data_IF_914762358513
#
_entry.id   IF_914762358513
#
_cell.length_a   1.000
_cell.length_b   1.000
_cell.length_c   1.000
_cell.angle_alpha   90.00
_cell.angle_beta   90.00
_cell.angle_gamma   90.00
#
_symmetry.space_group_name_H-M   'P 1'
#
loop_
_entity.id
_entity.type
_entity.pdbx_description
1 polymer ?
#
# COMPACT_ATOMS: atom_id res chain seq x y z
N UNK A 1 -15.58 5.15 25.36
CA UNK A 1 -15.30 4.21 24.97
C UNK A 1 -15.54 3.18 26.28
N UNK A 2 -15.01 2.19 26.77
CA UNK A 2 -15.02 2.10 28.29
C UNK A 2 -13.40 2.05 28.85
N UNK A 3 -13.05 2.39 29.98
CA UNK A 3 -11.50 2.66 30.23
C UNK A 3 -10.69 1.67 30.25
N UNK A 4 -11.01 0.45 30.00
CA UNK A 4 -10.67 -1.20 30.04
C UNK A 4 -10.15 -1.34 28.27
N UNK A 5 -10.82 -1.10 27.56
CA UNK A 5 -10.55 -0.96 25.84
C UNK A 5 -9.75 0.43 25.56
N UNK A 6 -9.90 1.14 26.18
CA UNK A 6 -8.93 2.28 26.10
C UNK A 6 -7.41 1.49 26.78
N UNK A 7 -7.35 1.48 27.86
CA UNK A 7 -5.72 0.68 28.40
C UNK A 7 -5.67 -0.48 27.46
N UNK A 8 -6.80 -1.68 26.45
CA UNK A 8 -5.97 -2.39 26.17
C UNK A 8 -5.57 -1.97 25.11
N UNK A 9 -6.11 -0.96 23.90
CA UNK A 9 -5.55 -0.36 23.01
C UNK A 9 -4.04 0.22 23.48
N UNK A 10 -3.79 1.21 24.30
CA UNK A 10 -2.57 1.62 24.81
C UNK A 10 -1.57 1.03 25.17
N UNK A 11 -2.08 -0.74 25.84
CA UNK A 11 -0.88 -1.39 25.48
C UNK A 11 -0.48 -2.09 24.17
N UNK A 12 -1.50 -2.50 23.27
CA UNK A 12 -1.26 -3.00 21.99
C UNK A 12 -0.21 -1.65 21.21
N UNK A 13 -0.61 -0.46 21.30
CA UNK A 13 -0.49 0.37 20.58
C UNK A 13 1.61 0.66 21.09
N UNK A 14 1.41 0.70 22.51
CA UNK A 14 3.17 0.60 23.55
C UNK A 14 3.93 -0.81 22.85
N UNK A 15 3.24 -1.73 23.09
CA UNK A 15 4.11 -2.75 22.85
C UNK A 15 4.26 -2.97 21.16
N UNK A 16 3.27 -2.61 20.10
CA UNK A 16 3.36 -2.65 19.02
C UNK A 16 4.86 -1.71 18.00
N UNK A 17 4.74 -0.43 19.20
CA UNK A 17 5.79 0.69 18.97
C UNK A 17 7.20 0.07 19.33
N UNK A 18 7.69 -0.20 20.18
CA UNK A 18 8.83 -1.15 20.93
C UNK A 18 8.77 -2.22 20.03
N UNK A 19 8.35 -3.39 19.32
CA UNK A 19 8.27 -4.18 18.68
C UNK A 19 9.41 -3.14 17.48
N UNK A 20 8.62 -2.83 16.75
CA UNK A 20 8.88 -2.23 15.68
C UNK A 20 9.98 -0.92 15.67
N UNK A 21 10.25 -0.27 16.89
CA UNK A 21 11.69 0.73 17.28
C UNK A 21 12.62 -0.39 17.04
N UNK A 22 12.36 -1.33 17.75
CA UNK A 22 13.57 -2.08 18.22
C UNK A 22 14.52 -2.71 16.91
N UNK A 23 12.97 -3.12 16.22
CA UNK A 23 12.77 -3.83 15.14
C UNK A 23 14.11 -2.86 13.75
N UNK A 24 13.52 -1.83 13.95
CA UNK A 24 13.87 -0.81 13.22
C UNK A 24 15.89 -0.09 13.05
N UNK A 25 15.74 -0.31 15.04
CA UNK A 25 17.24 0.49 15.28
C UNK A 25 18.34 -0.65 15.70
N UNK A 26 18.07 -1.79 15.88
CA UNK A 26 18.92 -2.41 16.49
C UNK A 26 18.92 -4.16 15.95
N UNK A 27 20.29 -4.36 15.60
CA UNK A 27 21.31 -3.37 15.99
C UNK A 27 21.97 -2.41 15.68
N UNK A 28 21.51 -2.04 14.05
CA UNK A 28 21.30 -0.69 13.55
C UNK A 28 20.28 -0.60 12.55
N UNK A 29 20.12 0.79 12.49
CA UNK A 29 18.74 0.98 11.52
C UNK A 29 18.75 0.26 10.14
N UNK A 30 17.50 -0.09 9.72
CA UNK A 30 17.20 -0.54 8.19
C UNK A 30 16.15 0.02 7.75
N UNK A 31 16.60 0.61 6.08
CA UNK A 31 15.82 1.32 5.64
C UNK A 31 15.39 0.71 3.89
N UNK A 32 15.45 1.54 2.73
CA UNK A 32 15.34 0.76 1.32
C UNK A 32 15.97 2.08 0.78
N UNK A 33 17.03 1.85 0.07
CA UNK A 33 17.58 2.13 -1.15
C UNK A 33 16.60 3.30 -1.95
N UNK A 34 16.93 4.62 -2.48
CA UNK A 34 16.59 4.53 -3.56
C UNK A 34 16.44 4.30 -4.62
N UNK A 35 15.82 4.15 -5.58
CA UNK A 35 16.00 3.41 -6.83
C UNK A 35 16.29 5.02 -7.88
N UNK A 36 15.93 5.81 -7.66
CA UNK A 36 15.86 6.53 -8.54
C UNK A 36 15.09 7.49 -8.61
N UNK A 37 13.53 6.98 -7.95
CA UNK A 37 12.26 7.87 -7.98
C UNK A 37 12.54 9.10 -6.44
N UNK A 38 13.54 8.62 -5.65
CA UNK A 38 13.21 9.65 -4.30
C UNK A 38 13.49 11.10 -4.35
N UNK A 39 14.59 11.56 -5.44
CA UNK A 39 14.50 12.65 -6.20
C UNK A 39 13.10 13.47 -6.20
N UNK A 40 11.90 13.25 -6.44
CA UNK A 40 10.80 13.58 -6.55
C UNK A 40 10.50 13.77 -5.74
N UNK A 41 10.48 13.01 -4.33
CA UNK A 41 9.89 13.93 -2.96
C UNK A 41 11.37 14.88 -2.54
N UNK A 42 12.11 14.77 -2.75
CA UNK A 42 13.63 15.49 -1.77
C UNK A 42 13.53 16.77 -2.44
N UNK A 43 13.62 16.91 -3.79
CA UNK A 43 13.29 18.17 -4.01
C UNK A 43 12.71 19.16 -3.76
N UNK A 44 11.24 18.94 -3.97
CA UNK A 44 10.72 19.67 -3.05
C UNK A 44 10.74 20.29 -2.20
N UNK A 45 11.29 19.19 -1.04
CA UNK A 45 12.00 19.31 0.22
C UNK A 45 13.09 20.21 0.45
N UNK A 46 13.81 20.48 -0.56
CA UNK A 46 14.94 21.53 -0.59
C UNK A 46 16.31 20.01 0.09
N UNK A 47 15.78 18.62 -0.22
CA UNK A 47 16.88 17.51 -0.50
C UNK A 47 18.04 17.58 -0.99
N UNK A 48 19.15 17.09 -1.03
CA UNK A 48 20.12 16.87 -1.81
C UNK A 48 19.57 15.53 -2.32
N UNK A 49 18.97 15.77 -3.79
CA UNK A 49 19.01 14.57 -4.39
C UNK A 49 20.19 14.06 -5.40
N UNK A 50 20.94 13.20 -5.03
CA UNK A 50 21.92 12.38 -6.11
C UNK A 50 21.37 12.46 -7.59
N UNK A 51 22.01 12.19 -8.39
CA UNK A 51 21.78 12.58 -10.18
C UNK A 51 20.96 10.67 -10.41
N UNK A 52 19.73 10.81 -10.83
CA UNK A 52 18.77 9.86 -10.67
C UNK A 52 19.25 8.56 -11.53
N UNK A 53 20.00 7.98 -11.03
CA UNK A 53 20.69 6.78 -10.50
C UNK A 53 20.20 6.02 -9.48
N UNK A 54 19.79 4.66 -8.99
CA UNK A 54 19.83 4.07 -8.45
C UNK A 54 20.84 3.98 -7.23
N UNK A 55 20.71 4.28 -5.91
CA UNK A 55 21.31 4.03 -4.51
C UNK A 55 21.36 2.40 -4.29
N UNK A 56 23.07 2.09 -3.94
CA UNK A 56 22.75 1.19 -3.59
C UNK A 56 23.46 0.60 -1.75
N UNK A 57 23.13 1.47 -1.42
CA UNK A 57 23.06 1.67 0.27
C UNK A 57 21.91 2.42 0.65
N UNK A 58 21.43 2.79 1.82
CA UNK A 58 20.78 3.68 2.59
C UNK A 58 20.82 5.07 2.63
N UNK A 59 20.48 6.04 2.59
CA UNK A 59 21.14 7.29 2.79
C UNK A 59 20.57 7.90 4.27
N UNK A 60 20.52 7.42 5.25
CA UNK A 60 19.70 7.73 6.57
C UNK A 60 19.38 9.34 6.96
N UNK A 61 20.77 10.05 6.08
CA UNK A 61 20.21 11.61 6.26
C UNK A 61 20.58 12.71 4.57
N UNK A 62 19.25 12.75 4.44
CA UNK A 62 19.74 14.16 3.16
C UNK A 62 20.03 15.06 3.18
N UNK A 63 20.92 15.68 3.14
CA UNK A 63 21.87 17.10 3.34
C UNK A 63 20.70 18.02 2.35
N UNK A 64 21.39 19.92 2.38
CA UNK A 64 20.76 20.25 1.81
C UNK A 64 21.34 20.20 -0.15
N UNK A 65 20.14 20.42 -0.74
CA UNK A 65 20.38 20.37 -2.29
C UNK A 65 19.94 22.00 -3.20
N UNK A 66 20.32 21.98 -4.46
CA UNK A 66 20.04 22.80 -5.40
C UNK A 66 18.48 23.22 -5.27
N UNK A 67 18.44 24.47 -5.39
CA UNK A 67 16.72 24.62 -5.79
C UNK A 67 16.05 24.13 -6.78
N UNK A 68 15.03 23.35 -6.78
CA UNK A 68 14.16 23.03 -8.08
C UNK A 68 12.88 22.05 -7.61
N UNK A 69 12.07 22.19 -8.61
CA UNK A 69 10.54 21.60 -8.06
C UNK A 69 10.60 20.64 -9.15
N UNK A 70 9.57 19.64 -8.52
CA UNK A 70 9.02 18.33 -8.84
C UNK A 70 7.56 18.71 -8.96
N UNK A 71 6.87 17.94 -9.74
CA UNK A 71 5.09 18.04 -10.30
C UNK A 71 4.95 16.75 -9.72
N UNK A 72 5.49 15.74 -9.25
CA UNK A 72 5.02 14.72 -8.50
C UNK A 72 4.03 15.12 -7.35
N UNK A 73 3.12 14.10 -7.42
CA UNK A 73 2.19 14.19 -6.05
C UNK A 73 2.27 12.71 -5.41
N UNK A 74 2.92 12.70 -4.23
CA UNK A 74 2.38 11.81 -3.35
C UNK A 74 1.93 12.35 -1.47
N UNK A 75 1.14 11.57 -0.99
CA UNK A 75 1.28 11.52 0.03
C UNK A 75 2.27 11.19 1.27
N UNK A 76 3.22 10.54 0.26
CA UNK A 76 5.04 10.73 1.17
C UNK A 76 5.26 11.92 1.85
N UNK A 77 5.34 12.75 0.71
CA UNK A 77 5.38 14.36 0.99
C UNK A 77 5.11 14.95 2.13
N UNK A 78 3.97 14.28 2.93
CA UNK A 78 3.29 14.59 4.01
C UNK A 78 4.19 14.53 5.32
N UNK A 79 4.65 13.02 4.68
CA UNK A 79 5.98 11.99 5.77
C UNK A 79 6.84 12.91 6.10
N UNK A 80 7.81 13.45 4.73
CA UNK A 80 8.68 13.80 4.53
C UNK A 80 8.80 15.05 5.54
N UNK A 81 7.95 15.77 4.77
CA UNK A 81 7.96 17.29 5.21
C UNK A 81 7.95 17.04 6.76
N UNK A 82 6.42 16.54 7.37
CA UNK A 82 6.58 16.45 8.82
C UNK A 82 8.07 16.27 9.82
N UNK A 83 8.76 14.79 8.99
CA UNK A 83 9.79 14.44 9.18
C UNK A 83 11.02 15.41 9.42
N UNK A 84 11.10 16.30 8.08
CA UNK A 84 12.35 17.24 8.20
C UNK A 84 11.88 17.88 9.97
N UNK A 85 10.85 18.56 9.58
CA UNK A 85 10.92 19.88 10.98
C UNK A 85 10.98 19.04 12.20
N UNK A 86 10.72 17.95 12.41
CA UNK A 86 11.09 17.24 13.84
C UNK A 86 12.10 16.88 14.31
N UNK A 87 12.80 16.57 12.63
CA UNK A 87 14.47 16.30 12.50
C UNK A 87 15.19 17.69 12.56
N UNK A 88 14.99 18.44 12.75
CA UNK A 88 15.22 20.14 13.04
C UNK A 88 14.98 20.15 15.05
N UNK A 89 14.09 20.21 14.98
CA UNK A 89 13.64 20.28 16.57
C UNK A 89 14.57 19.67 16.97
N UNK A 90 14.71 17.83 16.55
CA UNK A 90 15.88 16.96 17.60
C UNK A 90 17.07 17.35 16.76
N UNK A 91 17.59 18.08 16.36
CA UNK A 91 18.64 19.03 15.91
C UNK A 91 19.23 18.34 14.53
N UNK A 92 18.61 17.93 13.83
CA UNK A 92 19.67 16.98 13.04
C UNK A 92 20.12 17.88 11.38
N UNK A 93 20.99 17.92 11.10
CA UNK A 93 21.62 18.95 10.41
C UNK A 93 20.57 18.42 8.77
N UNK A 94 20.32 17.06 8.67
CA UNK A 94 20.16 16.95 7.29
C UNK A 94 18.26 17.54 7.03
N UNK A 95 18.27 17.93 5.60
CA UNK A 95 17.03 18.10 5.47
C UNK A 95 15.61 16.91 5.80
N UNK A 96 16.27 15.93 5.60
CA UNK A 96 15.31 14.90 5.95
C UNK A 96 16.41 13.58 6.38
N UNK A 97 15.86 13.46 7.82
CA UNK A 97 16.17 11.96 8.38
C UNK A 97 15.82 11.00 8.56
N UNK A 98 15.93 9.95 7.33
CA UNK A 98 14.97 8.98 7.49
C UNK A 98 14.87 8.32 8.64
N UNK A 99 15.43 7.74 10.30
CA UNK A 99 15.35 7.93 11.36
C UNK A 99 14.44 8.26 11.85
N UNK A 100 14.30 10.01 11.73
CA UNK A 100 12.98 10.41 12.17
C UNK A 100 12.06 10.00 11.43
N UNK A 101 11.65 9.96 10.05
CA UNK A 101 10.56 8.95 8.90
C UNK A 101 10.49 7.94 9.85
N UNK A 102 11.31 7.04 9.73
CA UNK A 102 11.33 5.50 10.69
C UNK A 102 10.49 5.54 11.75
N UNK A 103 10.88 6.64 12.57
CA UNK A 103 10.34 6.45 13.81
C UNK A 103 8.75 6.57 13.72
N UNK A 104 8.37 7.82 12.56
CA UNK A 104 6.90 8.64 12.82
C UNK A 104 6.01 7.63 12.23
N UNK A 105 6.62 6.60 11.02
CA UNK A 105 5.96 5.99 10.41
C UNK A 105 5.56 4.26 11.37
N UNK A 106 6.60 4.14 12.18
CA UNK A 106 6.50 2.97 13.57
C UNK A 106 5.40 3.74 14.31
N UNK A 107 5.18 4.88 14.81
CA UNK A 107 4.40 5.34 15.46
C UNK A 107 3.02 5.17 14.80
N UNK A 108 2.90 5.49 13.34
CA UNK A 108 1.50 5.46 12.22
C UNK A 108 1.19 3.99 12.46
N UNK A 109 2.12 3.24 12.36
CA UNK A 109 1.50 2.04 12.17
C UNK A 109 1.13 1.15 13.58
N UNK A 110 1.80 1.58 14.47
CA UNK A 110 1.48 1.11 16.11
C UNK A 110 0.01 1.66 16.42
N UNK A 111 -0.58 2.71 15.75
CA UNK A 111 -1.72 3.54 15.95
C UNK A 111 -2.88 2.51 15.00
N UNK A 112 -1.92 2.21 14.07
CA UNK A 112 -2.99 2.03 12.73
C UNK A 112 -3.42 0.06 13.43
N UNK A 113 -2.42 -0.50 13.77
CA UNK A 113 -2.19 -1.60 14.86
C UNK A 113 -3.56 -2.07 15.46
N UNK A 114 -3.13 -0.68 16.49
CA UNK A 114 -4.19 -0.85 17.65
C UNK A 114 -5.27 -0.27 17.24
N UNK A 115 -6.12 0.54 16.69
CA UNK A 115 -7.39 0.83 16.23
C UNK A 115 -7.71 -0.10 15.02
N UNK A 116 -7.35 -0.89 14.39
CA UNK A 116 -7.48 -2.03 13.79
C UNK A 116 -8.15 -3.12 15.00
N UNK A 117 -7.23 -3.47 15.78
CA UNK A 117 -7.27 -4.61 16.83
C UNK A 117 -9.04 -4.13 18.01
N UNK A 118 -9.23 -2.80 17.96
CA UNK A 118 -10.53 -2.20 18.70
C UNK A 118 -11.25 -2.52 17.87
N UNK A 119 -11.64 -1.96 16.45
CA UNK A 119 -12.22 -2.48 15.57
C UNK A 119 -12.33 -4.14 15.30
N UNK A 120 -12.08 -4.91 15.84
CA UNK A 120 -12.25 -6.20 15.32
C UNK A 120 -13.04 -6.89 16.63
N UNK A 121 -14.37 -7.53 16.03
CA UNK A 121 -15.60 -8.28 17.29
C UNK A 121 -14.68 -9.63 17.39
N UNK A 122 -13.95 -9.69 18.61
CA UNK A 122 -12.99 -11.26 18.89
C UNK A 122 -12.88 -11.24 19.96
N UNK A 123 -12.50 -11.82 20.89
CA UNK A 123 -12.05 -12.36 22.22
C UNK A 123 -10.92 -11.40 22.64
N UNK A 124 -10.35 -10.81 23.70
CA UNK A 124 -9.24 -10.52 23.86
C UNK A 124 -7.69 -10.93 23.69
N UNK A 125 -7.87 -12.78 23.67
CA UNK A 125 -6.81 -13.42 22.85
C UNK A 125 -6.78 -13.11 21.56
N UNK A 126 -7.76 -13.41 21.10
CA UNK A 126 -8.12 -13.26 19.32
C UNK A 126 -7.78 -12.11 18.67
N UNK A 127 -8.19 -10.72 19.50
CA UNK A 127 -7.36 -10.04 19.06
C UNK A 127 -5.87 -9.46 19.73
N UNK A 128 -5.11 -9.92 20.28
CA UNK A 128 -3.76 -10.34 20.58
C UNK A 128 -3.03 -10.91 19.30
N UNK A 129 -3.48 -11.73 19.02
CA UNK A 129 -3.37 -12.87 17.65
C UNK A 129 -2.97 -11.55 16.27
N UNK A 130 -4.28 -10.90 16.47
CA UNK A 130 -4.90 -10.04 15.14
C UNK A 130 -3.27 -9.35 15.46
N UNK A 131 -3.20 -8.73 17.03
CA UNK A 131 -2.38 -7.61 16.46
C UNK A 131 -0.78 -8.38 16.05
N UNK A 132 -0.59 -9.65 16.39
CA UNK A 132 0.49 -10.13 15.91
C UNK A 132 0.89 -9.79 14.66
N UNK A 133 -0.31 -10.81 13.95
CA UNK A 133 -0.55 -11.49 12.17
C UNK A 133 -0.84 -10.04 11.84
N UNK A 134 -0.69 -8.35 12.44
CA UNK A 134 -0.19 -7.71 11.62
C UNK A 134 0.70 -6.88 11.91
N UNK A 135 1.31 -7.42 13.04
CA UNK A 135 2.95 -6.98 12.85
C UNK A 135 3.70 -7.64 11.89
N UNK A 136 3.55 -9.13 11.97
CA UNK A 136 3.77 -9.88 11.11
C UNK A 136 4.58 -9.23 9.44
N UNK A 137 3.19 -8.59 9.24
CA UNK A 137 3.21 -8.20 7.73
C UNK A 137 3.79 -6.77 7.63
N UNK A 138 3.46 -5.86 8.86
CA UNK A 138 4.40 -4.59 9.00
C UNK A 138 5.88 -4.67 9.01
N UNK A 139 6.46 -5.67 9.62
CA UNK A 139 7.78 -5.64 10.16
C UNK A 139 8.06 -6.67 9.58
N UNK A 140 8.11 -7.14 8.11
CA UNK A 140 8.00 -8.22 7.23
C UNK A 140 9.58 -7.52 6.56
N UNK A 141 10.55 -8.10 5.77
CA UNK A 141 11.68 -7.48 5.09
C UNK A 141 11.47 -7.27 4.20
N UNK A 142 10.31 -7.12 3.32
CA UNK A 142 9.58 -6.86 1.82
C UNK A 142 8.93 -5.67 2.19
N UNK A 143 8.76 -5.21 3.25
CA UNK A 143 8.14 -4.11 3.65
C UNK A 143 8.90 -3.00 4.39
N UNK A 144 9.24 -2.91 5.39
CA UNK A 144 9.65 -2.40 6.87
C UNK A 144 10.39 -1.85 6.10
N UNK A 145 12.02 -1.83 5.38
CA UNK A 145 12.38 -1.12 4.92
C UNK A 145 11.58 0.44 3.79
N UNK A 146 10.60 0.17 3.43
CA UNK A 146 9.84 1.15 2.74
C UNK A 146 9.38 2.50 3.81
N UNK A 147 8.89 2.06 5.06
CA UNK A 147 8.70 3.28 6.25
C UNK A 147 9.94 4.19 6.51
N UNK A 148 11.08 3.83 6.05
CA UNK A 148 12.52 4.66 6.34
C UNK A 148 12.98 4.89 5.19
N UNK A 149 12.25 5.67 4.14
CA UNK A 149 12.77 5.38 2.72
C UNK A 149 12.05 7.03 2.37
N UNK A 150 12.71 7.41 0.36
CA UNK A 150 11.93 7.79 -0.07
C UNK A 150 11.28 7.73 -1.30
N UNK A 151 10.59 6.71 -0.90
CA UNK A 151 9.31 5.92 -1.96
C UNK A 151 8.26 6.37 -1.02
N UNK A 152 7.35 6.50 -2.36
CA UNK A 152 6.00 6.23 -1.79
C UNK A 152 5.09 5.44 -1.17
N UNK A 153 5.89 3.76 -1.62
CA UNK A 153 5.14 2.48 -1.09
C UNK A 153 4.88 2.79 0.48
N UNK A 154 5.62 3.40 1.16
CA UNK A 154 5.71 3.30 2.68
C UNK A 154 4.39 4.38 3.48
N UNK A 155 3.77 5.56 2.73
CA UNK A 155 2.89 5.87 2.77
C UNK A 155 1.81 5.36 2.15
N UNK A 156 1.38 4.46 1.10
CA UNK A 156 0.48 3.43 0.69
C UNK A 156 0.39 2.31 1.48
N UNK A 157 1.16 1.56 2.15
CA UNK A 157 1.02 0.66 3.35
C UNK A 157 0.17 1.49 4.26
N UNK A 158 0.85 2.39 4.96
CA UNK A 158 0.52 2.62 6.25
C UNK A 158 -0.94 3.40 6.43
N UNK A 159 -1.97 3.73 4.76
CA UNK A 159 -2.84 4.43 4.61
C UNK A 159 -3.96 3.23 4.32
N UNK A 160 -3.57 1.77 3.87
CA UNK A 160 -4.22 0.95 3.99
C UNK A 160 -4.47 0.19 5.01
N UNK A 161 -3.39 0.25 6.03
CA UNK A 161 -3.66 0.02 7.66
C UNK A 161 -4.85 0.37 8.32
N UNK A 162 -4.50 1.76 7.86
CA UNK A 162 -5.29 2.98 8.73
C UNK A 162 -6.90 2.70 7.73
N UNK A 163 -7.07 2.47 7.04
CA UNK A 163 -8.43 2.85 6.57
C UNK A 163 -9.04 1.04 6.64
N UNK A 164 -8.19 -0.13 6.94
CA UNK A 164 -9.04 -1.32 7.36
C UNK A 164 -9.36 -1.23 8.60
N UNK A 165 -8.48 -0.55 9.30
CA UNK A 165 -8.71 -0.51 10.43
C UNK A 165 -9.78 0.66 10.89
N UNK A 166 -9.77 1.59 10.22
CA UNK A 166 -11.14 3.21 10.35
C UNK A 166 -12.63 2.34 9.99
N UNK A 167 -11.84 1.47 8.87
CA UNK A 167 -13.46 0.74 7.97
C UNK A 167 -14.05 0.00 9.29
N UNK A 168 -13.56 -0.96 9.69
CA UNK A 168 -13.68 -1.89 11.12
C UNK A 168 -14.54 -0.89 12.21
N UNK A 169 -13.72 0.10 12.77
CA UNK A 169 -14.58 0.76 14.09
C UNK A 169 -15.52 1.60 13.66
N UNK A 170 -15.63 2.22 12.46
CA UNK A 170 -16.71 3.04 11.60
C UNK A 170 -18.01 1.85 11.90
N UNK A 171 -17.98 0.48 11.48
CA UNK A 171 -18.89 -0.19 11.68
C UNK A 171 -19.54 -0.29 13.32
N UNK A 172 -18.34 0.05 14.18
CA UNK A 172 -18.91 0.16 15.76
C UNK A 172 -20.03 1.34 15.74
N UNK A 173 -20.36 1.69 17.11
CA UNK A 173 -21.26 2.41 17.64
C UNK A 173 -20.90 3.51 18.96
N UNK A 174 -21.25 4.43 19.06
CA UNK A 174 -20.63 5.67 19.97
C UNK A 174 -19.71 6.39 19.28
N UNK A 175 -18.92 6.92 20.35
CA UNK A 175 -17.77 7.29 20.01
C UNK A 175 -16.65 7.06 19.18
N UNK A 176 -16.36 5.21 19.17
CA UNK A 176 -15.24 4.59 17.93
C UNK A 176 -16.05 4.62 16.70
N UNK A 177 -17.49 4.68 16.19
CA UNK A 177 -18.18 4.90 14.92
C UNK A 177 -17.25 6.21 14.42
N UNK A 178 -16.86 7.09 15.00
CA UNK A 178 -16.83 8.84 14.77
C UNK A 178 -15.07 8.97 14.33
N UNK A 179 -14.08 8.18 15.69
CA UNK A 179 -12.72 7.75 15.49
C UNK A 179 -12.85 6.90 14.32
N UNK A 180 -13.48 5.95 13.76
CA UNK A 180 -13.21 5.34 12.87
C UNK A 180 -13.54 5.44 11.85
N UNK A 181 -14.48 7.05 11.29
CA UNK A 181 -14.62 7.61 10.22
C UNK A 181 -13.41 8.80 10.08
N UNK A 182 -12.68 9.14 10.74
CA UNK A 182 -11.80 10.13 10.92
C UNK A 182 -10.69 9.28 10.59
N UNK A 183 -10.06 7.85 11.29
CA UNK A 183 -9.15 7.04 10.66
C UNK A 183 -9.41 6.72 9.25
N UNK A 184 -10.52 6.26 9.06
CA UNK A 184 -11.37 6.11 7.38
C UNK A 184 -10.40 7.21 6.53
N UNK A 185 -10.63 8.54 6.84
CA UNK A 185 -9.85 9.96 6.15
C UNK A 185 -8.98 10.16 6.05
N UNK A 186 -8.31 9.69 6.89
CA UNK A 186 -6.79 9.49 7.43
C UNK A 186 -6.16 8.46 6.24
N UNK A 187 -6.81 7.51 6.85
CA UNK A 187 -6.18 6.33 5.61
C UNK A 187 -6.06 6.33 4.28
N UNK A 188 -7.57 6.61 4.00
CA UNK A 188 -8.27 6.82 2.65
C UNK A 188 -6.99 7.87 1.97
N UNK A 189 -6.99 9.26 2.42
CA UNK A 189 -6.21 10.51 2.22
C UNK A 189 -4.77 10.20 1.79
N UNK A 190 -4.13 9.36 2.61
CA UNK A 190 -2.63 8.87 2.43
C UNK A 190 -2.44 8.06 1.80
N UNK A 191 -3.30 6.80 1.59
CA UNK A 191 -3.55 5.59 0.67
C UNK A 191 -3.42 5.77 -0.56
N UNK A 192 -4.82 6.84 -1.09
CA UNK A 192 -5.18 7.13 -2.61
C UNK A 192 -3.93 7.67 -3.01
N UNK A 193 -3.82 9.03 -2.43
CA UNK A 193 -2.96 9.77 -2.81
C UNK A 193 -1.54 9.52 -2.77
N UNK A 194 -0.80 8.15 -2.53
CA UNK A 194 0.07 7.07 -2.24
C UNK A 194 1.62 7.71 -3.83
N UNK A 195 0.79 7.07 -4.46
CA UNK A 195 1.31 6.79 -5.88
C UNK A 195 0.23 7.06 -7.15
N UNK A 196 -0.07 6.97 -7.66
CA UNK A 196 -0.57 7.22 -9.18
C UNK A 196 -1.51 5.68 -8.92
N UNK A 197 -0.61 4.45 -9.53
CA UNK A 197 -0.84 3.17 -8.95
C UNK A 197 -2.30 3.33 -8.24
N UNK A 198 -1.95 3.65 -6.77
CA UNK A 198 -2.92 3.67 -5.51
C UNK A 198 -4.19 4.21 -5.91
N UNK A 199 -4.44 5.26 -6.92
CA UNK A 199 -5.77 5.64 -7.48
C UNK A 199 -6.91 4.60 -7.88
N UNK A 200 -6.33 3.79 -8.17
CA UNK A 200 -7.43 2.42 -8.54
C UNK A 200 -8.31 2.07 -6.65
N UNK A 201 -7.62 2.74 -5.91
CA UNK A 201 -8.86 2.17 -4.37
C UNK A 201 -9.66 3.32 -4.51
N UNK A 202 -10.04 4.48 -5.36
CA UNK A 202 -11.49 5.16 -5.60
C UNK A 202 -12.47 4.19 -5.53
N UNK A 203 -12.54 3.61 -6.35
CA UNK A 203 -13.78 3.09 -6.75
C UNK A 203 -14.26 1.87 -5.80
N UNK A 204 -13.25 0.93 -5.37
CA UNK A 204 -12.78 0.24 -4.35
C UNK A 204 -13.45 0.67 -2.83
N UNK A 205 -12.76 2.33 -2.58
CA UNK A 205 -13.14 3.00 -1.12
C UNK A 205 -14.94 2.89 -1.51
N UNK A 206 -14.95 3.80 -2.55
CA UNK A 206 -16.64 3.89 -2.68
C UNK A 206 -17.49 2.90 -1.74
N UNK A 207 -17.54 1.76 -2.90
CA UNK A 207 -18.08 1.01 -2.83
C UNK A 207 -17.83 0.00 -1.39
N UNK A 208 -16.78 0.37 -0.65
CA UNK A 208 -16.75 -0.64 0.82
C UNK A 208 -17.32 0.38 1.85
N UNK A 209 -17.24 1.96 1.83
CA UNK A 209 -17.82 2.86 2.59
C UNK A 209 -19.30 2.69 2.06
N UNK A 210 -20.04 2.30 0.62
CA UNK A 210 -21.29 1.74 0.85
C UNK A 210 -21.67 0.54 1.52
N UNK A 211 -20.61 -0.30 1.48
CA UNK A 211 -21.27 -1.77 2.25
C UNK A 211 -21.07 -1.54 4.09
N UNK A 212 -21.00 -0.52 4.22
CA UNK A 212 -20.97 0.03 5.56
C UNK A 212 -21.86 0.02 6.50
N UNK A 213 -22.10 -0.60 7.27
CA UNK A 213 -23.37 -1.63 8.02
C UNK A 213 -23.38 -0.98 9.80
N UNK A 214 -23.63 -0.02 9.91
CA UNK A 214 -23.55 0.36 11.40
C UNK A 214 -24.93 -0.55 12.75
N UNK A 215 -24.49 -1.36 13.66
CA UNK A 215 -25.63 -1.56 14.21
C UNK A 215 -26.57 -0.60 14.69
N UNK A 216 -27.57 -0.97 14.50
CA UNK A 216 -29.42 -0.33 14.74
C UNK A 216 -29.57 1.22 13.97
N UNK A 217 -28.43 1.47 13.00
CA UNK A 217 -28.82 2.44 11.98
C UNK A 217 -29.57 2.12 11.16
N UNK A 218 -31.22 3.10 10.77
CA UNK A 218 -31.95 2.66 10.12
C UNK A 218 -32.34 3.76 9.26
N UNK A 219 -32.84 3.12 8.10
CA UNK A 219 -33.23 4.23 6.45
C UNK A 219 -31.82 5.57 6.32
N UNK A 220 -32.53 6.26 5.69
CA UNK A 220 -31.41 6.68 4.98
C UNK A 220 -30.26 8.01 6.28
N UNK A 221 -30.58 8.31 7.47
CA UNK A 221 -29.47 8.53 8.33
C UNK A 221 -27.96 7.80 8.40
N UNK A 222 -28.41 5.84 7.80
CA UNK A 222 -27.09 5.36 8.34
C UNK A 222 -25.56 5.76 7.41
N UNK A 223 -26.40 6.58 6.25
CA UNK A 223 -25.50 7.16 4.80
C UNK A 223 -24.68 8.37 5.21
N UNK A 224 -25.41 9.17 6.03
CA UNK A 224 -24.65 10.59 6.54
C UNK A 224 -22.90 10.28 6.41
N UNK A 225 -22.66 9.68 7.72
CA UNK A 225 -21.29 9.53 7.70
C UNK A 225 -20.37 9.40 6.77
N UNK A 226 -20.92 8.33 5.79
CA UNK A 226 -20.06 7.42 4.94
C UNK A 226 -19.78 8.70 3.87
N UNK A 227 -21.56 9.12 3.63
CA UNK A 227 -21.17 9.73 2.85
C UNK A 227 -20.35 11.90 3.19
N UNK A 228 -20.20 12.11 4.38
CA UNK A 228 -19.29 13.06 4.83
C UNK A 228 -18.17 12.55 4.50
N UNK A 229 -17.46 10.94 4.84
CA UNK A 229 -16.45 10.68 4.82
C UNK A 229 -16.04 10.77 2.96
N UNK A 230 -16.80 10.36 2.90
CA UNK A 230 -16.44 10.45 1.19
C UNK A 230 -16.62 11.93 0.50
N UNK A 231 -17.03 12.49 1.05
CA UNK A 231 -17.15 13.97 0.19
C UNK A 231 -15.55 14.61 0.75
N UNK A 232 -15.50 14.91 2.12
CA UNK A 232 -14.03 14.85 2.76
C UNK A 232 -12.99 14.12 1.88
N UNK A 233 -12.66 13.01 1.73
CA UNK A 233 -12.08 12.49 0.71
C UNK A 233 -12.22 12.71 -0.80
N UNK A 234 -12.85 12.95 -1.30
CA UNK A 234 -13.32 13.10 -2.66
C UNK A 234 -12.45 14.82 -2.95
N UNK A 235 -12.91 15.33 -1.80
CA UNK A 235 -12.55 16.90 -1.79
C UNK A 235 -11.06 17.20 -1.61
N UNK A 236 -10.62 16.31 -0.39
CA UNK A 236 -9.27 16.46 -0.16
C UNK A 236 -8.36 15.97 -0.95
N UNK A 237 -8.82 14.62 -2.10
CA UNK A 237 -8.26 13.91 -3.27
C UNK A 237 -7.77 14.95 -4.17
N UNK A 238 -9.26 15.56 -4.62
CA UNK A 238 -9.78 16.55 -5.72
C UNK A 238 -8.36 17.73 -5.78
N UNK A 239 -8.08 18.50 -3.96
CA UNK A 239 -6.82 19.33 -3.87
C UNK A 239 -5.67 18.90 -3.89
N UNK A 240 -5.77 17.76 -3.63
CA UNK A 240 -3.96 17.08 -3.42
C UNK A 240 -3.91 17.00 -4.93
N UNK A 241 -4.18 16.70 -6.20
CA UNK A 241 -4.39 15.55 -7.76
C UNK A 241 -4.37 17.13 -8.45
N UNK A 242 -4.81 18.44 -7.69
CA UNK A 242 -4.98 19.82 -8.63
C UNK A 242 -3.40 20.44 -8.50
N UNK A 243 -2.35 19.79 -8.05
CA UNK A 243 -1.21 20.52 -7.53
C UNK A 243 0.34 20.04 -8.51
N UNK A 244 -0.18 19.16 -9.28
CA UNK A 244 0.95 18.73 -9.96
C UNK A 244 0.71 17.38 -10.94
N UNK A 245 1.22 16.54 -11.48
CA UNK A 245 1.21 15.73 -12.13
C UNK A 245 1.72 14.31 -11.34
N UNK A 246 0.47 13.39 -11.12
CA UNK A 246 0.92 12.15 -10.27
C UNK A 246 1.65 11.35 -10.87
N UNK A 247 1.06 10.99 -12.18
CA UNK A 247 2.29 10.33 -13.02
C UNK A 247 3.89 10.95 -14.33
N UNK A 248 3.80 12.19 -14.41
CA UNK A 248 4.86 12.91 -15.13
C UNK A 248 4.29 12.15 -16.63
N UNK A 249 4.40 13.12 -17.35
CA UNK A 249 4.72 13.25 -18.73
C UNK A 249 6.03 11.88 -19.30
N UNK A 250 7.17 12.26 -19.13
CA UNK A 250 8.38 11.44 -18.95
C UNK A 250 8.02 10.41 -18.58
N UNK A 251 8.15 9.82 -16.94
CA UNK A 251 7.67 8.77 -16.84
C UNK A 251 6.68 8.09 -16.85
N UNK A 252 5.68 8.37 -17.88
CA UNK A 252 4.37 7.88 -18.59
C UNK A 252 5.50 7.08 -19.66
N UNK A 253 6.38 8.19 -20.30
CA UNK A 253 6.94 7.59 -21.70
C UNK A 253 7.85 5.95 -20.94
N UNK A 254 8.97 6.91 -19.83
CA UNK A 254 9.99 5.85 -19.58
C UNK A 254 8.88 4.57 -19.17
N UNK A 255 7.70 4.46 -18.65
CA UNK A 255 6.96 3.13 -18.36
C UNK A 255 6.67 2.55 -19.60
N UNK A 256 6.81 3.36 -20.52
CA UNK A 256 6.18 2.20 -21.82
C UNK A 256 7.25 1.82 -22.63
N UNK A 257 8.45 2.42 -22.65
CA UNK A 257 9.67 1.74 -23.21
C UNK A 257 9.65 0.22 -22.50
N UNK A 258 9.69 0.88 -20.97
CA UNK A 258 9.96 -0.69 -20.09
C UNK A 258 9.19 -1.74 -20.32
N UNK A 259 7.71 -1.19 -20.40
CA UNK A 259 6.63 -2.58 -21.37
C UNK A 259 6.95 -3.10 -22.39
N UNK A 260 7.35 -1.92 -23.27
CA UNK A 260 8.22 -2.46 -24.72
C UNK A 260 9.58 -3.52 -24.32
N UNK A 261 10.55 -3.05 -24.35
CA UNK A 261 11.86 -3.56 -24.29
C UNK A 261 12.34 -4.39 -23.14
N UNK A 262 11.47 -4.87 -21.98
CA UNK A 262 11.54 -5.51 -20.64
C UNK A 262 10.96 -6.27 -20.08
N UNK A 263 9.49 -6.56 -21.32
CA UNK A 263 8.31 -7.13 -20.78
C UNK A 263 7.92 -7.62 -22.13
N UNK A 264 7.72 -6.79 -23.26
CA UNK A 264 6.74 -7.73 -24.49
C UNK A 264 8.19 -8.15 -24.87
N UNK A 265 8.63 -7.34 -25.51
CA UNK A 265 10.09 -7.63 -26.65
C UNK A 265 11.33 -8.38 -25.26
N UNK A 266 11.37 -9.20 -24.46
CA UNK A 266 11.85 -9.11 -23.64
C UNK A 266 13.24 -10.34 -23.70
N UNK A 267 13.71 -10.32 -25.14
CA UNK A 267 15.18 -10.68 -25.85
C UNK A 267 15.19 -12.72 -25.80
N UNK A 268 14.18 -13.16 -25.00
CA UNK A 268 13.98 -14.52 -24.54
C UNK A 268 12.92 -15.01 -25.63
N UNK A 269 11.90 -15.02 -26.15
CA UNK A 269 11.18 -14.80 -27.16
C UNK A 269 10.98 -14.87 -28.55
N UNK A 270 10.29 -14.64 -29.30
CA UNK A 270 10.24 -14.60 -30.57
C UNK A 270 10.06 -13.16 -30.97
N UNK A 271 11.62 -12.31 -30.90
CA UNK A 271 11.97 -10.72 -30.50
C UNK A 271 11.25 -10.40 -32.02
N UNK A 272 11.77 -10.90 -33.16
CA UNK A 272 11.22 -10.63 -34.39
C UNK A 272 9.72 -10.49 -34.84
N UNK A 273 8.78 -11.36 -34.54
CA UNK A 273 7.97 -11.38 -34.39
C UNK A 273 6.98 -10.23 -33.42
N UNK A 274 7.26 -10.25 -32.13
CA UNK A 274 6.70 -9.29 -31.08
C UNK A 274 6.93 -7.80 -31.69
N UNK A 275 8.00 -7.38 -32.26
CA UNK A 275 8.71 -6.23 -32.63
C UNK A 275 7.75 -6.04 -33.78
N UNK A 276 7.71 -6.83 -35.07
CA UNK A 276 6.54 -6.85 -36.41
C UNK A 276 4.93 -6.69 -35.55
N UNK A 277 4.82 -7.07 -34.30
CA UNK A 277 3.41 -6.59 -33.99
C UNK A 277 3.17 -5.56 -33.51
N UNK A 278 4.12 -5.07 -32.99
CA UNK A 278 4.10 -3.95 -32.32
C UNK A 278 4.30 -2.50 -33.43
N UNK A 279 4.45 -2.92 -34.71
CA UNK A 279 4.75 -2.07 -35.71
C UNK A 279 6.21 -1.55 -35.57
N UNK A 280 7.34 -2.06 -34.50
CA UNK A 280 8.06 -1.42 -34.40
C UNK A 280 9.47 -1.98 -35.41
N UNK A 281 10.50 -1.38 -35.65
CA UNK A 281 11.65 -1.74 -37.00
C UNK A 281 12.38 -2.76 -35.87
N UNK A 282 13.66 -3.38 -36.62
CA UNK A 282 14.20 -4.20 -36.35
C UNK A 282 15.41 -3.70 -35.47
N UNK A 283 15.58 -2.61 -35.76
CA UNK A 283 16.91 -1.61 -34.93
C UNK A 283 16.18 -0.95 -33.65
N UNK A 284 15.26 -1.14 -33.28
CA UNK A 284 14.80 -1.24 -32.04
C UNK A 284 15.01 -2.58 -31.00
N UNK A 285 15.86 -3.33 -31.76
CA UNK A 285 16.09 -4.57 -30.88
C UNK A 285 17.66 -3.76 -29.58
N UNK A 286 18.22 -2.71 -30.18
CA UNK A 286 18.84 -2.44 -29.49
C UNK A 286 18.88 -1.38 -27.73
N UNK A 287 17.32 -1.64 -27.66
CA UNK A 287 16.77 -1.18 -26.66
C UNK A 287 16.42 -2.22 -25.53
N UNK A 288 16.64 -3.75 -25.98
CA UNK A 288 16.02 -4.62 -25.35
C UNK A 288 16.90 -4.73 -23.91
N UNK A 289 16.17 -4.79 -22.56
CA UNK A 289 16.57 -4.70 -21.20
C UNK A 289 17.50 -3.42 -21.13
N UNK A 290 17.40 -2.74 -21.95
CA UNK A 290 17.65 -1.36 -21.16
C UNK A 290 17.09 -0.05 -20.37
N UNK A 291 17.82 0.40 -19.61
CA UNK A 291 17.28 1.41 -18.15
C UNK A 291 16.91 2.72 -19.09
N UNK A 292 15.79 3.26 -18.85
CA UNK A 292 15.13 4.82 -19.69
C UNK A 292 16.24 5.60 -19.28
N UNK A 293 16.79 6.18 -17.74
CA UNK A 293 17.83 6.88 -17.90
C UNK A 293 19.34 6.29 -17.70
N UNK A 294 19.74 5.21 -17.74
CA UNK A 294 20.62 4.90 -18.46
C UNK A 294 21.22 4.96 -19.71
N UNK A 295 20.11 4.66 -20.82
CA UNK A 295 20.21 4.29 -22.24
C UNK A 295 19.85 5.89 -22.80
N UNK A 296 19.39 6.40 -22.20
CA UNK A 296 18.77 7.79 -22.62
C UNK A 296 18.11 7.87 -24.09
N UNK A 297 16.91 7.11 -24.18
CA UNK A 297 16.78 6.97 -25.85
C UNK A 297 16.45 7.67 -26.43
N UNK A 298 15.66 9.11 -25.59
CA UNK A 298 15.05 9.77 -26.34
C UNK A 298 16.20 10.88 -26.74
N UNK A 299 17.50 10.55 -26.67
CA UNK A 299 18.65 11.23 -27.59
C UNK A 299 19.18 10.82 -28.75
N UNK A 300 18.06 9.43 -28.84
CA UNK A 300 18.84 8.36 -30.19
C UNK A 300 17.64 8.29 -30.89
N UNK A 301 18.35 8.93 -32.62
CA UNK A 301 17.72 8.95 -33.40
C UNK A 301 16.31 8.13 -33.91
N UNK A 302 16.81 7.01 -33.75
CA UNK A 302 16.02 5.83 -34.24
C UNK A 302 14.85 5.36 -33.66
N UNK A 303 15.21 5.55 -32.19
CA UNK A 303 13.94 5.82 -30.95
C UNK A 303 12.89 7.39 -31.20
N UNK A 304 13.39 7.98 -31.65
CA UNK A 304 12.22 9.05 -31.90
C UNK A 304 11.40 9.20 -32.77
N UNK A 305 12.70 8.00 -34.08
CA UNK A 305 11.39 7.48 -35.26
C UNK A 305 10.42 6.81 -35.28
N UNK A 306 10.37 5.87 -34.21
CA UNK A 306 9.02 5.09 -33.66
C UNK A 306 8.60 5.47 -32.46
N UNK A 307 8.93 6.10 -31.85
CA UNK A 307 8.70 6.63 -30.76
C UNK A 307 6.80 6.74 -30.23
N UNK A 308 6.40 7.12 -31.28
CA UNK A 308 5.07 7.42 -31.33
C UNK A 308 4.16 6.07 -31.50
N UNK A 309 4.96 5.22 -32.30
CA UNK A 309 4.12 3.77 -32.22
C UNK A 309 4.40 3.07 -30.85
N UNK A 310 4.82 3.71 -29.82
CA UNK A 310 4.36 2.88 -28.73
C UNK A 310 3.84 3.69 -27.68
N UNK A 311 2.61 3.20 -27.69
CA UNK A 311 1.84 3.95 -27.57
C UNK A 311 0.66 2.65 -26.65
N UNK A 312 0.10 3.29 -25.52
CA UNK A 312 -0.99 2.49 -24.86
C UNK A 312 -2.25 1.62 -25.43
N UNK A 313 -2.14 2.11 -26.74
CA UNK A 313 -3.53 1.68 -27.60
C UNK A 313 -3.03 0.29 -28.15
N UNK A 314 -1.42 0.59 -28.26
CA UNK A 314 -0.72 -0.23 -29.10
C UNK A 314 -0.46 -1.22 -28.54
N UNK A 315 -0.02 -1.30 -27.02
CA UNK A 315 0.02 -2.28 -25.80
C UNK A 315 -0.99 -3.03 -25.98
N UNK A 316 -2.08 -2.13 -25.60
CA UNK A 316 -3.48 -3.27 -25.08
C UNK A 316 -3.74 -4.17 -26.13
N UNK A 317 -3.46 -3.57 -27.93
CA UNK A 317 -3.92 -4.11 -28.78
C UNK A 317 -3.15 -5.34 -29.09
N UNK A 318 -1.67 -5.34 -28.66
CA UNK A 318 -1.10 -6.67 -28.42
C UNK A 318 -1.51 -7.42 -27.72
N UNK A 319 -1.72 -7.04 -26.52
CA UNK A 319 -1.88 -8.17 -25.21
C UNK A 319 -3.37 -8.53 -25.91
N UNK A 320 -4.36 -8.00 -26.39
CA UNK A 320 -5.31 -8.88 -26.90
C UNK A 320 -5.21 -9.60 -27.92
N UNK A 321 -4.37 -9.10 -28.85
CA UNK A 321 -3.92 -10.09 -30.00
C UNK A 321 -2.79 -11.06 -29.80
N UNK A 322 -2.52 -11.03 -28.53
CA UNK A 322 -0.98 -12.21 -28.19
C UNK A 322 -1.34 -12.93 -26.86
N UNK A 323 -2.49 -13.14 -26.38
CA UNK A 323 -3.66 -13.71 -25.25
C UNK A 323 -2.33 -15.03 -24.26
N UNK A 324 -1.66 -15.68 -25.28
CA UNK A 324 -0.12 -16.35 -24.73
C UNK A 324 1.17 -16.08 -24.80
N UNK A 325 1.19 -14.63 -25.10
CA UNK A 325 2.08 -13.70 -24.84
C UNK A 325 2.16 -12.85 -23.35
N UNK A 326 0.72 -12.27 -23.03
CA UNK A 326 0.00 -11.70 -22.38
C UNK A 326 0.04 -12.81 -21.30
N UNK A 327 -0.22 -13.99 -21.30
CA UNK A 327 -0.06 -15.00 -20.18
C UNK A 327 1.41 -14.99 -19.43
N UNK A 328 2.25 -15.31 -20.47
CA UNK A 328 4.03 -15.43 -20.28
C UNK A 328 4.12 -14.09 -19.51
N UNK A 329 3.87 -13.06 -19.67
CA UNK A 329 3.94 -11.72 -19.41
C UNK A 329 3.51 -11.47 -17.70
N UNK A 330 2.33 -12.08 -17.47
CA UNK A 330 1.68 -12.30 -16.18
C UNK A 330 2.28 -13.11 -15.65
N UNK A 331 2.23 -14.31 -15.90
CA UNK A 331 3.34 -15.71 -15.31
C UNK A 331 4.84 -15.06 -14.64
N UNK A 332 5.92 -14.31 -15.44
CA UNK A 332 6.69 -13.64 -15.25
C UNK A 332 6.69 -12.14 -13.92
N UNK A 333 5.77 -11.72 -14.04
CA UNK A 333 5.14 -10.30 -13.15
C UNK A 333 4.35 -11.37 -11.72
N UNK A 334 4.03 -12.72 -11.93
CA UNK A 334 3.41 -13.21 -10.81
C UNK A 334 4.54 -13.68 -9.78
N UNK A 335 5.88 -13.94 -11.02
CA UNK A 335 7.13 -14.58 -9.96
C UNK A 335 7.95 -13.56 -9.26
N UNK A 336 7.57 -12.00 -9.75
CA UNK A 336 8.08 -11.21 -9.69
C UNK A 336 7.52 -10.28 -8.05
N UNK A 337 6.24 -10.78 -8.53
CA UNK A 337 5.62 -10.29 -7.02
C UNK A 337 5.24 -11.27 -5.81
N UNK A 338 5.57 -12.40 -5.94
CA UNK A 338 6.48 -13.39 -5.24
C UNK A 338 7.40 -13.66 -4.90
N UNK A 339 8.23 -13.03 -5.39
CA UNK A 339 9.82 -12.90 -4.65
C UNK A 339 9.78 -11.80 -3.81
N UNK A 340 9.02 -10.80 -3.98
CA UNK A 340 8.96 -10.02 -2.83
C UNK A 340 9.93 -8.86 -2.71
N UNK A 341 11.48 -9.39 -3.09
CA UNK A 341 12.27 -8.32 -2.60
C UNK A 341 13.11 -8.25 -3.66
N UNK A 342 13.17 -6.62 -4.30
CA UNK A 342 14.36 -6.61 -5.23
C UNK A 342 15.61 -6.66 -4.83
N UNK A 343 16.33 -7.23 -5.60
CA UNK A 343 17.47 -7.46 -5.35
C UNK A 343 18.66 -6.19 -5.76
N UNK A 344 18.14 -5.36 -6.24
CA UNK A 344 19.12 -4.31 -6.73
C UNK A 344 19.34 -3.02 -5.39
N UNK A 345 18.33 -2.96 -4.39
CA UNK A 345 17.89 -2.47 -3.21
C UNK A 345 18.60 -2.69 -1.97
N UNK A 346 19.29 -2.03 -1.62
CA UNK A 346 20.09 -2.02 -0.62
C UNK A 346 18.87 -1.77 0.94
N UNK A 347 19.76 -2.23 2.20
CA UNK A 347 18.84 -1.93 3.10
C UNK A 347 19.44 -1.45 4.34
N UNK A 348 20.33 -1.42 4.30
CA UNK A 348 21.61 -0.96 5.41
C UNK A 348 22.43 0.03 4.39
N UNK A 349 23.03 1.25 5.47
CA UNK A 349 23.52 2.26 5.08
C UNK A 349 25.03 1.90 4.79
N UNK A 350 25.88 2.33 3.76
CA UNK A 350 27.45 2.41 4.00
C UNK A 350 27.71 2.15 5.08
N UNK A 351 28.05 2.84 6.31
CA UNK A 351 28.89 2.72 7.46
C UNK A 351 28.73 1.77 8.07
N UNK A 352 27.33 0.93 7.91
CA UNK A 352 26.87 -0.66 8.35
C UNK A 352 27.88 -1.58 8.10
N UNK A 353 28.96 -1.35 6.99
CA UNK A 353 30.41 -2.25 6.75
C UNK A 353 29.63 -3.08 6.04
N UNK A 354 28.47 -3.27 5.30
CA UNK A 354 28.14 -4.58 4.41
C UNK A 354 28.19 -4.23 3.00
N UNK A 355 28.25 -5.04 2.33
CA UNK A 355 28.35 -4.75 0.93
C UNK A 355 27.49 -3.67 0.19
N UNK A 356 27.20 -3.61 -1.00
CA UNK A 356 27.04 -2.64 -1.76
C UNK A 356 25.16 -4.02 -2.01
N UNK A 357 24.02 -2.49 -1.88
CA UNK A 357 22.96 -3.84 -2.57
C UNK A 357 22.76 -4.79 -1.20
N UNK A 358 23.20 -5.25 0.16
CA UNK A 358 23.07 -5.80 1.14
C UNK A 358 21.62 -5.40 1.50
N UNK A 359 20.77 -6.60 1.64
CA UNK A 359 19.64 -6.64 1.95
C UNK A 359 19.55 -7.08 3.63
N UNK A 360 18.12 -6.84 4.41
CA UNK A 360 18.36 -7.27 5.37
C UNK A 360 16.89 -8.12 5.55
N UNK A 361 17.27 -9.42 6.82
CA UNK A 361 16.45 -10.63 6.90
C UNK A 361 16.14 -10.97 8.46
N UNK A 362 15.85 -9.57 9.17
CA UNK A 362 15.33 -9.72 10.87
C UNK A 362 14.38 -10.01 10.57
N UNK A 363 13.15 -10.48 9.91
CA UNK A 363 11.85 -10.91 9.80
C UNK A 363 11.31 -11.15 8.23
N UNK A 364 12.23 -12.34 8.23
CA UNK A 364 11.35 -12.56 6.60
C UNK A 364 10.67 -13.52 6.22
N UNK A 365 9.51 -13.53 7.27
CA UNK A 365 8.59 -14.40 7.30
C UNK A 365 7.26 -14.85 6.17
N UNK A 366 6.91 -14.09 5.83
CA UNK A 366 5.74 -13.92 4.71
C UNK A 366 6.70 -13.72 3.77
N UNK A 367 7.91 -12.55 3.28
CA UNK A 367 8.32 -12.74 1.79
C UNK A 367 9.44 -13.56 1.82
N UNK A 368 9.86 -14.53 3.26
CA UNK A 368 10.26 -15.65 2.39
C UNK A 368 9.85 -16.90 1.67
N UNK A 369 8.86 -17.25 2.61
CA UNK A 369 7.09 -18.11 2.34
C UNK A 369 6.78 -18.06 0.88
N UNK A 370 6.53 -16.28 0.76
CA UNK A 370 6.55 -16.37 -0.66
C UNK A 370 7.35 -16.42 -2.12
N UNK A 371 9.01 -16.13 -1.56
CA UNK A 371 9.71 -16.03 -2.41
C UNK A 371 10.43 -18.14 -2.38
N UNK A 372 10.00 -19.00 -1.65
CA UNK A 372 9.95 -19.96 -1.70
C UNK A 372 8.77 -20.43 -2.74
N UNK A 373 7.45 -19.83 -3.21
CA UNK A 373 6.68 -20.00 -3.88
C UNK A 373 6.67 -19.46 -5.23
N UNK A 374 7.15 -18.55 -5.30
CA UNK A 374 7.46 -17.47 -6.71
C UNK A 374 7.82 -18.31 -7.98
N UNK A 375 8.76 -19.39 -7.83
CA UNK A 375 8.94 -20.44 -9.25
C UNK A 375 7.91 -20.72 -9.31
N UNK A 376 6.23 -20.84 -8.77
CA UNK A 376 5.23 -21.65 -9.36
C UNK A 376 4.63 -20.01 -9.85
N UNK A 377 4.53 -18.92 -9.31
CA UNK A 377 3.87 -17.63 -10.15
C UNK A 377 2.45 -17.94 -10.02
N UNK A 378 1.80 -17.89 -11.26
CA UNK A 378 0.54 -17.50 -11.33
C UNK A 378 -0.02 -18.82 -10.65
N UNK A 379 0.48 -20.14 -10.51
CA UNK A 379 0.12 -21.25 -9.74
C UNK A 379 -0.01 -21.29 -8.45
N UNK A 380 1.17 -20.32 -7.76
CA UNK A 380 0.70 -20.10 -6.12
C UNK A 380 -0.49 -19.16 -6.31
N UNK A 381 0.17 -17.86 -7.02
CA UNK A 381 -0.72 -16.59 -6.70
C UNK A 381 -2.41 -16.40 -6.63
N UNK A 382 -2.98 -17.43 -7.75
CA UNK A 382 -4.22 -17.21 -8.05
C UNK A 382 -5.17 -18.06 -6.79
N UNK A 383 -4.49 -19.32 -6.56
CA UNK A 383 -5.58 -20.23 -5.78
C UNK A 383 -5.12 -19.41 -4.33
N UNK A 384 -4.17 -19.02 -4.48
CA UNK A 384 -3.58 -18.26 -2.64
C UNK A 384 -4.78 -17.03 -2.94
N UNK A 385 -5.17 -16.14 -3.92
CA UNK A 385 -6.62 -14.99 -4.07
C UNK A 385 -7.57 -16.00 -3.88
N UNK A 386 -7.50 -16.78 -4.45
CA UNK A 386 -9.03 -17.64 -4.60
C UNK A 386 -9.37 -17.81 -2.93
N UNK A 387 -8.25 -18.47 -2.01
CA UNK A 387 -8.49 -18.68 -0.80
C UNK A 387 -9.00 -17.81 -0.12
N UNK A 388 -8.35 -16.29 -0.02
CA UNK A 388 -8.58 -15.80 0.66
C UNK A 388 -10.17 -14.83 -0.11
N UNK A 389 -10.35 -14.84 -1.22
CA UNK A 389 -11.64 -14.33 -1.56
C UNK A 389 -12.68 -15.02 -1.24
N UNK A 390 -12.80 -16.91 -1.24
CA UNK A 390 -13.22 -17.48 -0.71
C UNK A 390 -13.87 -16.47 0.84
N UNK A 391 -12.90 -16.70 1.69
CA UNK A 391 -13.23 -16.92 2.67
C UNK A 391 -13.65 -15.58 3.20
N UNK A 392 -13.61 -14.31 2.68
CA UNK A 392 -13.87 -12.98 2.44
C UNK A 392 -15.47 -12.90 2.01
N UNK A 393 -15.83 -13.94 0.98
CA UNK A 393 -17.28 -14.25 0.57
C UNK A 393 -18.14 -14.78 1.89
N UNK A 394 -17.63 -16.01 2.77
CA UNK A 394 -17.68 -16.72 3.86
C UNK A 394 -18.05 -15.26 4.47
N UNK A 395 -17.13 -14.29 5.06
CA UNK A 395 -17.32 -13.35 6.52
C UNK A 395 -18.61 -12.31 5.63
N UNK A 396 -18.61 -12.38 4.53
CA UNK A 396 -19.32 -11.09 4.01
C UNK A 396 -20.60 -11.64 4.02
N UNK A 397 -20.87 -13.06 3.84
CA UNK A 397 -22.22 -13.55 4.19
C UNK A 397 -22.26 -13.89 5.75
N UNK A 398 -21.73 -14.10 6.40
CA UNK A 398 -22.20 -14.52 7.98
C UNK A 398 -22.42 -13.50 8.72
N UNK A 399 -21.85 -13.34 9.97
CA UNK A 399 -22.56 -12.03 10.94
C UNK A 399 -20.81 -11.88 10.97
N UNK A 400 -20.01 -11.79 10.10
CA UNK A 400 -18.95 -11.03 9.66
C UNK A 400 -18.09 -10.11 8.70
N UNK A 401 -19.37 -9.50 8.11
CA UNK A 401 -19.65 -8.74 6.94
C UNK A 401 -18.27 -7.92 6.73
N UNK A 402 -18.34 -7.26 8.30
CA UNK A 402 -17.28 -6.00 8.07
C UNK A 402 -15.88 -6.71 7.27
N UNK A 403 -15.51 -7.71 8.14
CA UNK A 403 -14.34 -8.86 7.77
C UNK A 403 -13.97 -9.07 6.22
N UNK A 404 -15.30 -9.00 5.58
CA UNK A 404 -15.22 -9.63 4.39
C UNK A 404 -15.43 -8.34 3.30
N UNK A 405 -15.89 -7.40 3.23
CA UNK A 405 -16.01 -5.78 3.14
C UNK A 405 -14.47 -5.31 3.22
N UNK A 406 -13.65 -5.59 3.98
CA UNK A 406 -11.90 -5.01 4.20
C UNK A 406 -11.04 -5.93 3.29
N UNK A 407 -11.75 -7.39 3.60
CA UNK A 407 -11.19 -8.57 2.32
C UNK A 407 -10.75 -8.33 0.88
N UNK A 408 -12.29 -7.88 0.76
CA UNK A 408 -12.88 -7.24 -0.61
C UNK A 408 -11.71 -6.20 -1.49
N UNK A 409 -12.10 -5.11 -0.01
CA UNK A 409 -11.04 -3.67 -0.65
C UNK A 409 -9.67 -4.14 -0.94
N UNK A 410 -8.90 -4.48 -0.10
CA UNK A 410 -7.51 -4.98 -0.26
C UNK A 410 -7.32 -5.83 -1.57
N UNK A 411 -7.95 -7.07 -1.36
CA UNK A 411 -8.31 -7.89 -2.55
C UNK A 411 -8.26 -7.95 -3.78
N UNK A 412 -9.34 -6.96 -3.49
CA UNK A 412 -9.50 -6.63 -5.19
C UNK A 412 -8.34 -5.33 -5.41
N UNK A 413 -7.40 -4.44 -4.64
CA UNK A 413 -6.53 -3.67 -5.25
C UNK A 413 -5.56 -4.43 -5.42
N UNK A 414 -5.09 -5.36 -4.43
CA UNK A 414 -3.94 -6.24 -5.10
C UNK A 414 -4.77 -6.88 -6.27
N UNK A 415 -5.21 -7.45 -6.78
CA UNK A 415 -5.37 -8.08 -7.76
C UNK A 415 -5.49 -7.02 -9.10
N UNK A 416 -5.83 -5.55 -9.14
CA UNK A 416 -5.86 -5.13 -9.79
C UNK A 416 -4.88 -4.18 -9.96
N UNK A 417 -3.45 -4.14 -8.85
CA UNK A 417 -2.22 -3.51 -8.73
C UNK A 417 -1.45 -4.45 -9.77
N UNK A 418 -2.10 -5.67 -9.69
CA UNK A 418 -1.06 -7.15 -10.41
C UNK A 418 -1.13 -6.55 -11.71
N UNK A 419 -2.52 -6.46 -12.42
CA UNK A 419 -2.84 -6.35 -13.27
C UNK A 419 -2.26 -4.98 -13.92
N UNK A 420 -2.19 -3.90 -13.23
CA UNK A 420 -1.85 -2.41 -13.56
C UNK A 420 0.18 -2.30 -13.77
N UNK A 421 0.81 -2.80 -12.52
CA UNK A 421 2.12 -3.43 -12.79
C UNK A 421 2.06 -4.14 -13.26
N UNK A 422 2.36 -5.08 -13.80
CA UNK A 422 2.50 -6.27 -14.49
C UNK A 422 2.37 -5.97 -15.78
N UNK A 423 1.67 -5.27 -16.54
CA UNK A 423 1.18 -5.18 -18.04
C UNK A 423 1.64 -3.65 -18.22
N UNK A 424 1.94 -3.05 -17.15
CA UNK A 424 1.80 -1.55 -17.62
C UNK A 424 3.36 -0.91 -17.25
N UNK A 425 4.25 -1.54 -16.39
CA UNK A 425 5.87 -0.84 -15.78
C UNK A 425 6.64 -2.42 -15.89
N UNK A 426 6.86 -2.30 -17.05
CA UNK A 426 8.22 -3.62 -17.31
C UNK A 426 9.42 -3.95 -16.44
N UNK A 427 10.04 -3.13 -15.79
CA UNK A 427 11.75 -3.22 -15.57
C UNK A 427 11.48 -3.40 -14.12
N UNK A 428 10.79 -2.55 -13.28
CA UNK A 428 10.44 -1.80 -11.87
C UNK A 428 9.71 -2.91 -10.96
N UNK A 429 9.48 -4.12 -11.54
CA UNK A 429 8.69 -5.27 -11.98
C UNK A 429 8.10 -5.79 -10.06
N UNK A 430 9.84 -6.34 -9.56
CA UNK A 430 9.62 -6.70 -7.99
C UNK A 430 9.19 -5.34 -7.16
N UNK A 431 9.73 -4.20 -7.46
CA UNK A 431 9.41 -3.15 -6.57
C UNK A 431 7.60 -2.71 -6.58
N UNK A 432 7.41 -2.21 -7.64
CA UNK A 432 5.44 -2.04 -7.95
C UNK A 432 4.73 -3.10 -7.76
N UNK A 433 5.56 -4.40 -7.74
CA UNK A 433 4.52 -5.29 -7.37
C UNK A 433 4.21 -5.86 -5.90
N UNK A 434 5.21 -4.70 -4.90
CA UNK A 434 4.82 -4.66 -3.54
C UNK A 434 3.45 -3.93 -2.64
N UNK A 435 3.07 -3.49 -4.24
CA UNK A 435 1.62 -2.63 -4.03
C UNK A 435 0.49 -3.94 -4.38
N UNK A 436 1.00 -4.99 -5.18
CA UNK A 436 0.11 -6.20 -4.79
C UNK A 436 0.26 -6.96 -4.02
N UNK A 437 1.60 -7.14 -3.72
CA UNK A 437 1.73 -8.58 -2.46
C UNK A 437 1.40 -7.59 -0.48
N UNK A 438 1.84 -6.87 -0.80
CA UNK A 438 1.14 -5.73 0.89
C UNK A 438 -0.33 -5.96 0.85
N UNK A 439 -0.88 -5.71 0.12
CA UNK A 439 -2.37 -5.70 0.20
C UNK A 439 -3.00 -7.50 0.21
N UNK A 440 -2.53 -8.02 -0.37
CA UNK A 440 -2.35 -9.35 -0.31
C UNK A 440 -2.57 -10.13 1.01
N UNK A 441 -1.48 -9.79 1.07
CA UNK A 441 -0.67 -10.52 2.72
C UNK A 441 -1.94 -9.75 4.30
N UNK A 442 -2.10 -8.87 3.72
CA UNK A 442 -2.83 -7.89 4.81
C UNK A 442 -4.74 -7.72 4.55
N UNK A 443 -5.36 -8.83 3.30
CA UNK A 443 -5.75 -9.12 3.02
C UNK A 443 -6.12 -10.94 3.56
N UNK A 444 -5.07 -11.52 3.78
CA UNK A 444 -5.11 -13.08 4.51
C UNK A 444 -5.29 -12.96 5.68
N UNK A 445 -4.47 -11.98 6.42
CA UNK A 445 -4.65 -11.89 7.49
C UNK A 445 -6.17 -11.43 8.12
N UNK A 446 -6.81 -10.41 7.36
CA UNK A 446 -8.55 -10.34 7.75
C UNK A 446 -9.16 -11.79 7.26
N UNK A 447 -8.67 -12.23 6.39
CA UNK A 447 -9.36 -13.33 6.01
C UNK A 447 -9.47 -14.92 7.14
N UNK A 448 -8.15 -15.04 7.55
CA UNK A 448 -7.87 -15.64 9.01
C UNK A 448 -8.51 -15.53 9.92
N UNK A 449 -8.62 -14.06 10.18
CA UNK A 449 -9.58 -13.23 11.31
C UNK A 449 -10.95 -13.88 11.33
N UNK A 450 -11.52 -13.52 9.94
CA UNK A 450 -13.00 -14.10 9.94
C UNK A 450 -13.44 -15.24 10.28
N UNK A 451 -12.44 -16.28 10.43
CA UNK A 451 -12.56 -17.49 10.46
C UNK A 451 -12.69 -17.63 11.94
N UNK A 452 -11.69 -16.71 13.08
CA UNK A 452 -12.04 -16.96 14.48
C UNK A 452 -13.47 -17.01 14.66
N UNK A 453 -13.87 -17.73 16.45
CA UNK A 453 -15.19 -17.96 17.14
C UNK A 453 -15.33 -16.31 17.28
N UNK A 454 -16.64 -15.67 16.95
CA UNK A 454 -16.98 -14.74 17.82
C UNK A 454 -17.64 -14.43 19.17
N UNK A 455 -17.55 -13.71 19.71
CA UNK A 455 -18.36 -13.28 21.41
C UNK A 455 -19.44 -13.45 21.16
N UNK A 456 -20.71 -13.83 21.53
CA UNK A 456 -22.25 -14.39 21.43
C UNK A 456 -22.52 -12.49 22.24
N UNK A 457 -23.39 -11.92 21.07
CA UNK A 457 -24.04 -11.06 21.39
C UNK A 457 -25.02 -11.52 22.42
N UNK A 458 -24.50 -10.34 23.74
CA UNK A 458 -25.31 -10.19 24.81
C UNK A 458 -26.18 -9.43 24.03
N UNK A 459 -27.73 -10.36 24.16
CA UNK A 459 -29.17 -9.10 23.35
C UNK A 459 -29.35 -8.62 24.52
N UNK A 460 -28.84 -7.19 24.46
CA UNK A 460 -29.62 -6.27 26.30
C UNK A 460 -31.05 -6.41 26.09
N UNK A 461 -31.68 -6.92 27.17
CA UNK A 461 -33.09 -6.92 27.26
C UNK A 461 -33.75 -5.75 26.63
N UNK A 462 -34.81 -5.77 25.57
CA UNK A 462 -35.55 -4.36 25.72
C UNK A 462 -35.84 -4.20 26.94
N UNK A 463 -35.68 -3.25 27.38
CA UNK A 463 -36.01 -3.14 28.60
C UNK A 463 -37.68 -2.72 28.96
N UNK A 464 -38.32 -3.45 29.34
CA UNK A 464 -39.79 -3.51 29.65
C UNK A 464 -40.22 -2.10 29.76
N UNK A 465 -40.94 -1.27 28.98
CA UNK A 465 -41.55 -0.31 28.96
C UNK A 465 -43.07 -1.03 30.08
N UNK A 466 -42.27 -0.16 30.99
CA UNK A 466 -43.34 0.02 32.40
C UNK A 466 -44.56 0.35 31.85
N UNK A 467 -45.14 -0.07 31.74
CA UNK A 467 -47.10 0.50 31.25
C UNK A 467 -47.49 0.91 32.56
N UNK A 468 -47.24 2.29 32.81
CA UNK A 468 -48.25 2.63 34.26
C UNK A 468 -49.02 3.13 33.43
N UNK A 469 -50.10 1.90 33.88
CA UNK A 469 -51.86 2.50 33.86
C UNK A 469 -51.97 3.78 34.79
N UNK A 470 -53.00 4.34 34.34
CA UNK A 470 -53.24 5.90 35.74
C UNK A 470 -54.57 4.97 36.01
N UNK A 471 -54.63 5.20 37.74
CA UNK A 471 -55.59 5.19 38.31
C UNK A 471 -56.45 6.14 38.23
N UNK A 472 -57.47 5.74 38.08
CA UNK A 472 -58.79 6.72 38.26
C UNK A 472 -59.01 7.30 39.22
N UNK A 473 -59.63 8.40 39.51
CA UNK A 473 -59.73 8.70 40.80
C UNK A 473 -61.18 8.63 41.35
N UNK A 474 -61.38 7.96 42.37
CA UNK A 474 -62.63 7.06 43.30
C UNK A 474 -63.49 8.44 43.66
N UNK A 475 -64.55 8.89 42.96
CA UNK A 475 -65.60 9.69 43.38
C UNK A 475 -66.11 8.81 44.77
N UNK A 476 -65.94 9.13 45.97
CA UNK A 476 -67.59 9.69 46.87
C UNK A 476 -67.01 9.67 48.07
#
# INVERSE_FOLDING_TARGET
>A
MRARELRFALGVFALSLGVLLIRFLVPRPVGMADNGDGWRLLCNLGGRHPEVAPEVYVHFGYGPGSACRSGYISSQAWFDWFASKLGKVFGSSAELDLRVLGAITCVLVAGGVAATVLGLELSRRNRVIAAVLLLLVMADSAFFGYFASVLSEGAGFVGMLLLAGGLLLMNRTGASRYWGAALTVAGALIGINAKSQTLLLIPLFVVALALVRPPGARGRVRWLLPLGVLVVVGAGTAVVQSHGDPANSEYREANMHHVVFDSIVDGKHDTDADLAALGLPPSAKKFIGTGWWAASPWTDPDYTSFRDRISRRTILQYYASHPARTLQILQQGAVDTLTARPSRLGSFAESAGFPPMAQEYRVPVLSGLSALAAPLGLFALVPFWLLIGWAGVRAFRRRARDYGVVVFLLLLFAVGQFGLSALGEGVEGVKHQLLTLFPTFLAAVFAVLSLFPRPARVEEPLGEVATTVPEEPAVR
#
